data_IF_280949862953
#
_entry.id   IF_280949862953
#
_cell.length_a   1.000
_cell.length_b   1.000
_cell.length_c   1.000
_cell.angle_alpha   90.00
_cell.angle_beta   90.00
_cell.angle_gamma   90.00
#
_symmetry.space_group_name_H-M   'P 1'
#
loop_
_entity.id
_entity.type
_entity.pdbx_description
1 polymer ?
#
# COMPACT_ATOMS: atom_id res chain seq x y z
N UNK A 1 -4.85 -27.82 7.66
CA UNK A 1 -5.45 -26.21 8.07
C UNK A 1 -5.91 -25.63 9.09
N UNK A 2 -7.35 -25.96 9.15
CA UNK A 2 -8.07 -25.14 10.35
C UNK A 2 -8.12 -26.33 11.27
N UNK A 3 -8.04 -27.75 11.19
CA UNK A 3 -8.07 -29.14 12.17
C UNK A 3 -7.17 -29.43 12.54
N UNK A 4 -5.38 -28.65 12.52
CA UNK A 4 -4.76 -28.47 12.72
C UNK A 4 -4.03 -27.52 13.77
N UNK A 5 -4.98 -26.31 13.55
CA UNK A 5 -5.05 -25.27 14.80
C UNK A 5 -6.31 -25.56 16.11
N UNK A 6 -7.11 -26.14 15.76
CA UNK A 6 -7.59 -27.16 16.94
C UNK A 6 -7.26 -26.06 18.53
N UNK A 7 -6.20 -26.94 18.80
CA UNK A 7 -5.79 -26.43 20.19
C UNK A 7 -5.51 -24.79 20.27
N UNK A 8 -5.61 -24.11 19.31
CA UNK A 8 -5.48 -22.76 19.20
C UNK A 8 -6.71 -22.02 19.20
N UNK A 9 -7.75 -22.81 18.73
CA UNK A 9 -9.26 -22.09 18.70
C UNK A 9 -10.20 -23.28 19.33
N UNK A 10 -10.98 -22.01 20.36
CA UNK A 10 -12.11 -22.47 20.92
C UNK A 10 -13.22 -22.56 19.46
N UNK A 11 -14.34 -23.57 20.49
CA UNK A 11 -15.26 -23.74 19.09
C UNK A 11 -16.27 -22.53 18.45
N UNK A 12 -16.18 -21.44 19.08
CA UNK A 12 -17.00 -20.33 18.86
C UNK A 12 -15.97 -19.64 17.73
N UNK A 13 -14.74 -19.68 17.63
CA UNK A 13 -13.28 -19.35 17.25
C UNK A 13 -13.60 -19.93 15.49
N UNK A 14 -13.16 -21.24 16.10
CA UNK A 14 -13.26 -22.35 14.65
C UNK A 14 -14.71 -21.33 14.19
N UNK A 15 -15.75 -21.49 14.79
CA UNK A 15 -16.79 -21.49 13.92
C UNK A 15 -17.12 -19.99 12.99
N UNK A 16 -16.54 -19.13 13.69
CA UNK A 16 -16.73 -17.67 13.23
C UNK A 16 -15.45 -17.75 11.95
N UNK A 17 -14.27 -17.90 11.77
CA UNK A 17 -12.77 -18.37 10.82
C UNK A 17 -13.87 -19.29 9.85
N UNK A 18 -14.70 -20.38 9.78
CA UNK A 18 -15.31 -21.08 8.74
C UNK A 18 -16.44 -20.16 8.28
N UNK A 19 -17.07 -19.72 8.74
CA UNK A 19 -18.26 -18.79 8.38
C UNK A 19 -17.60 -17.83 7.44
N UNK A 20 -16.69 -16.96 8.00
CA UNK A 20 -15.82 -16.11 7.38
C UNK A 20 -15.23 -16.55 6.17
N UNK A 21 -14.71 -17.58 6.31
CA UNK A 21 -13.79 -18.58 4.90
C UNK A 21 -15.17 -18.56 3.68
N UNK A 22 -16.20 -18.78 4.15
CA UNK A 22 -17.44 -19.31 3.03
C UNK A 22 -18.40 -18.06 2.93
N UNK A 23 -17.76 -16.73 3.38
CA UNK A 23 -18.62 -15.42 3.24
C UNK A 23 -18.13 -15.59 1.52
N UNK A 24 -19.43 -14.51 1.44
CA UNK A 24 -19.79 -14.49 -0.13
C UNK A 24 -19.08 -13.13 -0.66
N UNK A 25 -19.09 -12.16 0.60
CA UNK A 25 -17.64 -10.78 0.45
C UNK A 25 -16.59 -11.40 0.48
N UNK A 26 -15.71 -10.89 -1.13
CA UNK A 26 -13.99 -11.66 -1.29
C UNK A 26 -12.97 -10.59 -0.12
N UNK A 27 -13.36 -9.67 0.78
CA UNK A 27 -12.36 -8.95 1.32
C UNK A 27 -12.24 -9.80 2.60
N UNK A 28 -13.91 -10.34 3.04
CA UNK A 28 -13.83 -10.62 4.70
C UNK A 28 -13.22 -12.48 4.42
N UNK A 29 -13.34 -13.07 2.91
CA UNK A 29 -13.35 -14.32 3.07
C UNK A 29 -11.40 -14.80 2.98
N UNK A 30 -10.75 -13.39 2.18
CA UNK A 30 -9.52 -13.01 1.83
C UNK A 30 -8.71 -12.67 3.12
N UNK A 31 -9.45 -11.94 3.94
CA UNK A 31 -9.01 -11.94 5.33
C UNK A 31 -8.91 -13.01 6.06
N UNK A 32 -10.10 -13.81 6.19
CA UNK A 32 -10.15 -14.79 6.97
C UNK A 32 -8.83 -16.11 6.54
N UNK A 33 -8.58 -16.38 4.90
CA UNK A 33 -7.66 -17.13 4.25
C UNK A 33 -6.25 -16.38 5.36
N UNK A 34 -5.77 -15.62 4.68
CA UNK A 34 -4.38 -14.78 5.21
C UNK A 34 -4.35 -15.02 6.59
N UNK A 35 -5.46 -14.87 7.23
CA UNK A 35 -4.97 -15.13 8.92
C UNK A 35 -5.17 -16.78 9.18
N UNK A 36 -5.60 -17.47 8.42
CA UNK A 36 -5.54 -19.13 8.61
C UNK A 36 -4.04 -19.39 8.29
N UNK A 37 -3.41 -18.61 7.43
CA UNK A 37 -2.33 -19.52 6.51
C UNK A 37 -1.09 -18.71 7.20
N UNK A 38 -1.44 -17.68 7.85
CA UNK A 38 -0.43 -16.71 8.59
C UNK A 38 -0.36 -17.59 10.61
N UNK A 39 -2.03 -18.25 10.69
CA UNK A 39 -1.63 -19.18 12.12
C UNK A 39 -1.02 -20.43 11.80
N UNK A 40 -1.30 -21.21 10.75
CA UNK A 40 -0.95 -21.97 10.38
C UNK A 40 0.42 -22.42 10.36
N UNK A 41 1.17 -21.52 9.27
CA UNK A 41 2.47 -21.11 9.53
C UNK A 41 3.70 -21.17 10.55
N UNK A 42 2.87 -20.94 11.38
CA UNK A 42 2.90 -20.39 12.75
C UNK A 42 3.03 -21.11 14.05
N UNK A 43 2.11 -22.62 13.42
CA UNK A 43 1.70 -23.83 14.77
C UNK A 43 2.45 -24.13 15.39
N UNK A 44 4.28 -24.28 14.97
CA UNK A 44 4.97 -24.75 15.89
C UNK A 44 5.98 -24.18 16.89
N UNK A 45 5.09 -22.44 17.12
CA UNK A 45 5.34 -21.84 17.77
C UNK A 45 4.64 -21.78 19.13
N UNK A 46 4.96 -20.57 20.14
CA UNK A 46 3.77 -20.17 20.91
C UNK A 46 3.11 -19.09 20.70
N UNK A 47 2.00 -19.71 19.93
CA UNK A 47 0.60 -18.99 19.57
C UNK A 47 0.07 -19.11 19.72
N UNK A 48 -0.57 -17.89 19.92
CA UNK A 48 -2.24 -17.62 20.54
C UNK A 48 -2.97 -17.06 19.38
N UNK A 49 -4.05 -16.82 19.07
CA UNK A 49 -5.21 -16.40 18.07
C UNK A 49 -6.05 -15.77 18.71
N UNK A 50 -6.31 -15.04 18.33
CA UNK A 50 -7.20 -13.34 19.48
C UNK A 50 -6.64 -13.54 20.82
N UNK A 51 -5.47 -13.22 21.41
CA UNK A 51 -5.33 -13.53 22.83
C UNK A 51 -6.02 -12.64 23.70
N UNK A 52 -7.10 -13.22 24.58
CA UNK A 52 -7.64 -12.86 24.98
C UNK A 52 -7.34 -11.83 26.46
N UNK A 53 -5.99 -12.00 27.10
CA UNK A 53 -5.44 -11.20 27.91
C UNK A 53 -4.93 -9.60 27.44
N UNK A 54 -4.83 -9.57 25.78
CA UNK A 54 -4.61 -8.47 25.48
C UNK A 54 -5.56 -6.91 25.87
N UNK A 55 -4.63 -6.29 25.83
CA UNK A 55 -4.93 -4.63 26.81
C UNK A 55 -4.43 -3.40 25.26
N UNK A 56 -5.13 -2.64 25.73
CA UNK A 56 -5.77 -1.98 24.29
C UNK A 56 -4.53 -1.26 23.15
N UNK A 57 -5.18 -0.71 22.24
CA UNK A 57 -6.08 0.10 21.50
C UNK A 57 -7.56 -1.21 21.19
N UNK A 58 -6.87 -2.22 20.39
CA UNK A 58 -7.24 -3.49 19.57
C UNK A 58 -6.71 -4.94 19.80
N UNK A 59 -7.50 -5.84 19.93
CA UNK A 59 -7.24 -7.10 20.34
C UNK A 59 -6.07 -7.49 18.64
N UNK A 60 -4.98 -8.15 18.76
CA UNK A 60 -4.70 -8.28 17.50
C UNK A 60 -5.19 -10.03 17.31
N UNK A 61 -4.75 -10.14 15.27
CA UNK A 61 -5.64 -11.31 14.98
C UNK A 61 -4.57 -12.54 15.96
N UNK A 62 -3.32 -12.27 15.78
CA UNK A 62 -2.14 -13.35 16.24
C UNK A 62 -1.00 -12.75 17.14
N UNK A 63 -0.89 -13.29 18.25
CA UNK A 63 0.32 -13.39 19.04
C UNK A 63 1.23 -14.77 18.96
N UNK A 64 2.80 -14.36 18.93
CA UNK A 64 3.74 -15.40 18.77
C UNK A 64 4.90 -15.02 19.68
N UNK A 65 5.21 -15.80 20.18
CA UNK A 65 6.53 -16.31 20.84
C UNK A 65 7.62 -17.14 20.83
N UNK A 66 8.76 -16.71 20.54
CA UNK A 66 9.81 -17.45 19.79
C UNK A 66 10.18 -18.15 18.72
N UNK A 67 9.73 -16.99 17.19
CA UNK A 67 9.63 -16.99 16.46
C UNK A 67 10.84 -16.45 15.93
N UNK A 68 11.45 -15.40 17.14
CA UNK A 68 12.44 -14.51 16.97
C UNK A 68 12.57 -14.37 18.85
N UNK A 69 13.88 -14.71 18.98
CA UNK A 69 14.45 -14.70 20.13
C UNK A 69 14.47 -13.61 20.96
N UNK A 70 13.84 -13.72 22.25
CA UNK A 70 13.26 -12.35 23.26
C UNK A 70 12.45 -11.31 22.29
N UNK A 71 11.41 -11.59 21.43
CA UNK A 71 11.23 -10.57 20.65
C UNK A 71 9.51 -11.56 20.18
N UNK A 72 8.51 -10.70 21.01
CA UNK A 72 7.36 -11.23 21.04
C UNK A 72 6.71 -10.36 19.60
N UNK A 73 5.88 -11.08 18.69
CA UNK A 73 5.10 -10.81 17.53
C UNK A 73 4.01 -10.84 17.62
N UNK A 74 3.46 -9.61 17.10
CA UNK A 74 2.16 -9.12 17.27
C UNK A 74 1.59 -9.10 15.57
N UNK A 75 0.54 -9.49 15.33
CA UNK A 75 -0.04 -9.58 13.99
C UNK A 75 -1.28 -9.14 13.94
N UNK A 76 -1.58 -8.58 12.84
CA UNK A 76 -3.18 -8.02 12.42
C UNK A 76 -2.73 -7.74 10.95
N UNK A 77 -4.15 -8.75 10.79
CA UNK A 77 -4.18 -8.90 9.35
C UNK A 77 -5.14 -8.25 8.51
N UNK A 78 -4.78 -7.09 7.86
CA UNK A 78 -5.93 -6.34 6.88
C UNK A 78 -5.79 -6.67 6.18
N UNK A 79 -7.23 -7.44 5.66
CA UNK A 79 -7.76 -7.58 4.63
C UNK A 79 -6.98 -6.85 3.39
N UNK A 80 -6.88 -7.50 1.97
CA UNK A 80 -6.77 -6.77 0.88
C UNK A 80 -7.83 -6.36 0.27
N UNK A 81 -7.95 -4.94 0.24
CA UNK A 81 -8.58 -4.51 -0.70
C UNK A 81 -8.72 -4.75 -2.44
N UNK A 82 -9.05 -5.70 -3.19
CA UNK A 82 -8.92 -5.96 -4.42
C UNK A 82 -8.25 -4.67 -5.28
N UNK A 83 -8.78 -3.46 -4.82
CA UNK A 83 -8.53 -2.35 -5.58
C UNK A 83 -7.41 -0.86 -5.12
N UNK A 84 -7.41 -1.37 -3.88
CA UNK A 84 -6.56 -0.37 -3.20
C UNK A 84 -5.24 -0.74 -3.13
N UNK A 85 -4.36 -0.05 -3.91
CA UNK A 85 -2.95 0.11 -3.69
C UNK A 85 -2.80 0.80 -2.45
N UNK A 86 -1.96 0.39 -1.47
CA UNK A 86 -1.81 1.35 -0.09
C UNK A 86 -1.22 2.70 -0.96
N UNK A 87 -1.95 3.59 -0.44
CA UNK A 87 -1.69 5.03 -0.71
C UNK A 87 -2.68 5.71 -2.17
N UNK A 88 -3.22 4.92 -2.57
CA UNK A 88 -3.81 5.51 -3.58
C UNK A 88 -4.38 6.76 -3.86
N UNK A 89 -5.13 6.67 -2.91
CA UNK A 89 -5.90 8.09 -2.90
C UNK A 89 -5.28 9.54 -2.68
N UNK A 90 -3.60 8.82 -2.39
CA UNK A 90 -2.51 9.83 -2.30
C UNK A 90 -1.82 10.31 -3.39
N UNK A 91 -1.51 9.34 -3.85
CA UNK A 91 -1.15 8.96 -5.46
C UNK A 91 -2.36 9.79 -6.41
N UNK A 92 -3.48 9.72 -6.56
CA UNK A 92 -4.39 10.10 -7.41
C UNK A 92 -4.45 11.59 -7.24
N UNK A 93 -4.65 12.05 -6.00
CA UNK A 93 -4.10 13.42 -5.44
C UNK A 93 -3.16 14.14 -6.10
N UNK A 94 -1.59 13.25 -5.78
CA UNK A 94 -0.85 14.05 -6.19
C UNK A 94 -0.77 14.10 -7.91
N UNK A 95 -1.20 12.97 -8.61
CA UNK A 95 -1.53 12.89 -10.43
C UNK A 95 -2.19 14.14 -10.64
N UNK A 96 -3.51 14.14 -10.11
CA UNK A 96 -3.96 14.63 -10.78
C UNK A 96 -3.64 16.38 -10.34
N UNK A 97 -3.33 16.81 -9.88
CA UNK A 97 -2.06 17.91 -9.36
C UNK A 97 -1.12 18.23 -10.15
N UNK A 98 -0.38 17.59 -10.39
CA UNK A 98 0.94 17.62 -11.68
C UNK A 98 -0.05 17.71 -12.97
N UNK A 99 -1.25 16.88 -13.42
CA UNK A 99 -1.88 16.91 -14.61
C UNK A 99 -1.91 18.27 -14.60
N UNK A 100 -2.78 18.42 -13.77
CA UNK A 100 -3.47 19.71 -13.96
C UNK A 100 -2.48 21.16 -14.26
N UNK A 101 -1.04 20.96 -13.81
CA UNK A 101 -0.22 21.69 -13.59
C UNK A 101 0.68 21.55 -15.23
N UNK A 102 0.64 20.46 -15.92
CA UNK A 102 0.74 20.48 -17.57
C UNK A 102 0.00 20.68 -17.82
N UNK A 103 -1.27 20.95 -18.04
CA UNK A 103 -2.09 21.82 -18.50
C UNK A 103 -1.97 22.95 -18.94
N UNK A 104 -1.29 23.52 -17.79
CA UNK A 104 -1.00 24.80 -18.18
C UNK A 104 -0.28 25.09 -19.11
N UNK A 105 0.80 24.18 -18.97
CA UNK A 105 2.33 24.45 -20.30
C UNK A 105 1.43 23.34 -21.47
N UNK A 106 0.91 22.53 -21.69
CA UNK A 106 0.53 22.12 -23.13
C UNK A 106 -1.21 21.61 -22.71
N UNK A 107 -2.31 22.17 -23.57
CA UNK A 107 -3.48 21.57 -23.50
C UNK A 107 -3.57 19.94 -23.15
N UNK A 108 -3.99 19.31 -22.75
CA UNK A 108 -4.68 17.61 -23.30
C UNK A 108 -3.08 17.01 -22.88
N UNK A 109 -1.81 17.55 -22.84
CA UNK A 109 -0.95 16.33 -22.55
C UNK A 109 -1.05 15.40 -20.97
N UNK A 110 -1.91 16.23 -20.32
CA UNK A 110 -1.89 15.55 -19.14
C UNK A 110 -2.61 13.72 -19.39
N UNK A 111 -3.32 13.67 -20.45
CA UNK A 111 -3.89 12.24 -20.88
C UNK A 111 -2.95 11.37 -21.05
N UNK A 112 -2.00 11.68 -21.50
CA UNK A 112 -0.29 10.72 -21.86
C UNK A 112 0.49 10.65 -20.74
N UNK A 113 0.59 11.68 -19.87
CA UNK A 113 1.42 11.35 -18.60
C UNK A 113 1.19 10.09 -17.90
N UNK A 114 2.01 9.28 -17.10
CA UNK A 114 2.25 7.89 -16.52
C UNK A 114 3.19 8.38 -15.48
N UNK A 115 2.82 8.09 -13.98
CA UNK A 115 3.46 8.63 -12.59
C UNK A 115 3.95 7.15 -12.31
N UNK A 116 5.19 7.12 -11.85
CA UNK A 116 6.17 6.43 -11.41
C UNK A 116 6.29 6.76 -9.67
N UNK A 117 5.31 6.30 -8.54
CA UNK A 117 5.64 6.74 -7.07
C UNK A 117 6.95 5.87 -6.32
N UNK A 118 7.87 6.59 -5.94
CA UNK A 118 8.80 5.94 -4.92
C UNK A 118 8.12 5.61 -3.97
N UNK A 119 8.97 4.08 -3.34
CA UNK A 119 8.48 3.91 -2.36
C UNK A 119 9.19 5.08 -1.04
N UNK A 120 9.01 5.19 0.40
CA UNK A 120 9.45 5.99 1.61
C UNK A 120 9.80 4.36 2.43
N UNK A 121 10.95 4.58 2.90
CA UNK A 121 11.19 3.58 3.94
C UNK A 121 11.72 4.41 5.62
N UNK A 122 10.59 4.60 6.50
CA UNK A 122 10.84 5.62 7.82
C UNK A 122 11.26 4.27 8.35
N UNK A 123 12.31 4.35 9.64
CA UNK A 123 12.30 3.75 10.42
C UNK A 123 12.45 4.76 12.10
N UNK A 124 11.03 4.17 12.48
CA UNK A 124 10.67 4.99 13.42
C UNK A 124 10.48 4.47 15.03
N UNK A 125 10.66 4.81 15.77
CA UNK A 125 10.55 3.61 17.36
C UNK A 125 10.55 2.56 17.12
N UNK A 126 11.73 1.75 16.40
CA UNK A 126 12.26 0.36 16.78
C UNK A 126 10.97 -0.21 15.50
N UNK A 127 10.32 0.37 15.05
CA UNK A 127 9.42 0.00 13.75
C UNK A 127 10.15 0.56 12.29
N UNK A 128 9.92 -0.47 10.95
CA UNK A 128 10.35 0.10 9.75
C UNK A 128 8.85 -0.12 8.88
N UNK A 129 8.42 1.25 8.64
CA UNK A 129 7.24 1.77 7.78
C UNK A 129 7.53 1.73 6.64
N UNK A 130 6.95 0.82 5.79
CA UNK A 130 7.23 1.15 4.12
C UNK A 130 5.34 1.84 3.91
N UNK A 131 5.69 2.84 3.29
CA UNK A 131 5.18 3.38 2.35
C UNK A 131 5.38 4.32 0.83
N UNK A 132 4.40 4.86 0.15
CA UNK A 132 4.85 5.53 -1.19
C UNK A 132 4.85 7.10 -0.83
N UNK A 133 5.68 7.59 -1.21
CA UNK A 133 6.35 8.84 -1.44
C UNK A 133 5.31 9.78 -2.16
N UNK A 134 4.15 9.67 -1.71
CA UNK A 134 3.12 10.76 -1.77
C UNK A 134 2.75 11.88 -0.81
N UNK A 135 2.49 12.80 -0.76
CA UNK A 135 1.83 13.76 0.40
C UNK A 135 0.26 14.10 0.26
N UNK A 136 -0.08 13.85 1.44
CA UNK A 136 -2.04 14.60 1.09
C UNK A 136 -2.15 15.24 0.94
N UNK A 137 -1.41 16.84 1.33
CA UNK A 137 -1.41 17.99 1.31
C UNK A 137 0.07 18.42 0.16
N UNK A 138 0.11 17.81 -0.95
CA UNK A 138 1.36 18.01 -2.26
C UNK A 138 0.40 19.35 -2.87
N UNK A 139 1.51 20.32 -2.59
CA UNK A 139 1.55 21.14 -3.78
C UNK A 139 2.92 21.88 -4.34
N UNK A 140 2.76 21.89 -5.55
CA UNK A 140 3.80 21.93 -6.53
C UNK A 140 4.39 23.37 -5.96
N UNK A 141 5.89 23.43 -6.02
CA UNK A 141 6.85 24.44 -5.21
C UNK A 141 6.82 25.38 -6.87
N UNK A 142 7.09 25.87 -6.97
CA UNK A 142 7.51 27.06 -7.93
C UNK A 142 8.67 26.19 -8.63
N UNK A 143 9.47 25.91 -8.33
CA UNK A 143 10.57 25.21 -9.27
C UNK A 143 10.06 24.12 -9.61
N UNK A 144 9.34 23.33 -9.02
CA UNK A 144 8.26 22.01 -9.65
C UNK A 144 7.48 22.39 -11.27
N UNK A 145 7.07 23.89 -10.71
CA UNK A 145 6.48 23.95 -11.68
C UNK A 145 7.15 24.35 -13.16
N UNK A 146 8.16 25.47 -12.62
CA UNK A 146 9.08 25.69 -13.92
C UNK A 146 9.77 24.67 -14.79
N UNK A 147 10.11 23.26 -13.60
CA UNK A 147 10.93 21.99 -14.04
C UNK A 147 10.02 21.54 -14.97
N UNK A 148 8.47 21.36 -14.80
CA UNK A 148 7.61 20.63 -15.52
C UNK A 148 6.97 21.27 -16.25
N UNK A 149 6.91 22.58 -16.96
CA UNK A 149 6.70 23.21 -18.06
C UNK A 149 7.64 23.31 -18.91
N UNK A 150 9.21 23.58 -18.48
CA UNK A 150 10.07 23.37 -19.52
C UNK A 150 10.28 21.65 -19.67
N UNK A 151 10.26 20.80 -19.67
CA UNK A 151 9.90 19.23 -19.54
C UNK A 151 8.92 19.08 -20.94
N UNK A 152 7.80 19.75 -20.24
CA UNK A 152 6.45 19.78 -21.40
C UNK A 152 7.59 19.59 -22.91
N UNK A 153 7.53 21.53 -22.80
CA UNK A 153 8.08 22.09 -23.92
C UNK A 153 9.67 21.60 -24.81
N UNK A 154 10.10 20.80 -23.75
CA UNK A 154 11.60 20.45 -24.39
C UNK A 154 11.44 19.41 -25.40
N UNK A 155 12.28 19.35 -26.33
CA UNK A 155 12.74 18.39 -27.85
C UNK A 155 11.80 16.77 -27.73
N UNK A 156 11.01 16.29 -28.22
CA UNK A 156 11.15 14.73 -28.13
C UNK A 156 12.28 13.69 -27.83
N UNK A 157 13.24 14.05 -28.17
CA UNK A 157 14.62 13.18 -27.88
C UNK A 157 15.29 14.06 -26.23
N UNK A 158 14.40 14.35 -26.04
CA UNK A 158 15.21 15.16 -24.92
C UNK A 158 13.60 14.58 -23.47
N UNK A 159 12.26 14.06 -23.85
CA UNK A 159 11.42 13.83 -23.27
C UNK A 159 11.70 12.41 -22.53
N UNK A 160 12.61 12.17 -21.79
CA UNK A 160 13.25 10.88 -21.10
C UNK A 160 12.18 11.43 -19.50
N UNK A 161 12.09 10.12 -19.01
CA UNK A 161 11.35 10.78 -17.37
C UNK A 161 11.47 11.59 -16.73
N UNK A 162 10.53 12.58 -16.54
CA UNK A 162 10.86 13.29 -15.15
C UNK A 162 11.29 13.29 -14.04
N UNK A 163 11.86 13.25 -13.29
CA UNK A 163 12.04 13.34 -12.07
C UNK A 163 11.57 13.90 -10.76
N UNK A 164 10.60 14.25 -10.74
CA UNK A 164 10.09 15.74 -9.77
C UNK A 164 10.19 14.74 -8.24
N UNK A 165 11.17 15.83 -7.15
CA UNK A 165 11.23 15.74 -5.63
C UNK A 165 10.61 16.34 -5.50
N UNK A 166 9.53 16.36 -4.48
CA UNK A 166 9.08 18.03 -3.97
C UNK A 166 8.10 17.77 -2.76
N UNK A 167 8.43 18.44 -1.64
CA UNK A 167 7.43 18.26 -0.55
C UNK A 167 7.12 17.09 0.44
N UNK A 168 7.91 16.50 -0.20
CA UNK A 168 7.51 14.70 0.14
C UNK A 168 7.46 13.92 -1.21
N UNK A 169 6.97 13.91 -1.92
CA UNK A 169 6.70 13.84 -3.08
C UNK A 169 7.97 13.03 -3.86
N UNK A 170 7.85 11.83 -4.40
CA UNK A 170 9.27 11.57 -5.00
C UNK A 170 8.13 10.64 -5.98
N UNK A 171 8.06 11.45 -7.31
CA UNK A 171 7.46 10.50 -8.84
C UNK A 171 8.76 10.82 -9.52
N UNK A 172 8.69 9.54 -10.56
CA UNK A 172 8.90 9.96 -12.27
C UNK A 172 8.07 9.97 -13.24
N UNK A 173 7.45 10.71 -13.84
CA UNK A 173 6.96 11.06 -15.31
C UNK A 173 7.34 10.89 -16.91
N UNK A 174 6.35 10.34 -16.80
CA UNK A 174 6.51 9.82 -18.45
C UNK A 174 5.80 9.86 -19.50
N UNK A 175 6.21 10.70 -20.31
CA UNK A 175 5.16 10.54 -21.87
C UNK A 175 4.93 9.62 -22.58
N UNK A 176 3.66 8.82 -22.59
CA UNK A 176 3.25 8.23 -23.64
C UNK A 176 2.65 7.94 -24.83
N UNK A 177 2.95 7.20 -25.84
CA UNK A 177 2.21 7.27 -27.29
C UNK A 177 0.67 7.50 -27.02
N UNK A 178 -0.02 6.68 -26.20
CA UNK A 178 -1.22 6.37 -25.96
C UNK A 178 -1.68 6.73 -24.74
N UNK A 179 -3.44 7.12 -24.09
CA UNK A 179 -3.85 7.84 -23.30
C UNK A 179 -3.68 6.87 -22.13
N UNK A 180 -3.45 7.43 -21.12
CA UNK A 180 -3.81 7.14 -19.71
C UNK A 180 -4.95 6.56 -19.45
N UNK A 181 -5.37 5.03 -18.99
CA UNK A 181 -6.53 4.26 -18.53
C UNK A 181 -6.46 4.76 -17.18
N UNK A 182 -7.37 5.03 -15.91
CA UNK A 182 -7.22 5.49 -14.95
C UNK A 182 -7.23 4.31 -13.76
N UNK A 183 -6.59 4.03 -13.03
CA UNK A 183 -6.21 3.42 -12.15
C UNK A 183 -4.44 2.41 -12.87
N UNK A 184 -4.12 2.70 -13.73
CA UNK A 184 -2.91 1.97 -14.41
C UNK A 184 -1.74 2.29 -14.12
N UNK A 185 -1.75 3.40 -13.19
CA UNK A 185 -0.48 4.64 -12.72
C UNK A 185 0.21 4.39 -11.70
N UNK A 186 0.55 3.20 -11.03
CA UNK A 186 0.96 2.95 -9.85
C UNK A 186 1.63 1.18 -10.17
N UNK A 187 3.07 1.88 -10.57
CA UNK A 187 4.10 0.58 -10.45
C UNK A 187 4.60 1.16 -9.52
N UNK A 188 4.85 -0.06 -8.28
CA UNK A 188 5.79 0.07 -7.80
C UNK A 188 6.87 -0.89 -8.02
N UNK A 189 8.29 -0.90 -8.23
CA UNK A 189 8.74 -1.19 -8.84
C UNK A 189 9.45 -2.39 -7.48
N UNK A 190 9.33 -3.81 -8.20
CA UNK A 190 9.70 -4.47 -7.31
C UNK A 190 11.38 -4.69 -6.46
#
# INVERSE_FOLDING_TARGET
>A
MIDELDPFLDVKKQRDMVQRLNNKDPEQSLGAEAELSIAWSLREFDLEIEPVWWTPPKCPDLYVEGLIDDIPLVIEVTAFADAAVSGEDLMDHCAQTLIALAHTAKKGIGDYLYFHFAETAKYQRGRNERGIAASKDYKPSQITRKRMAAWINSSPSEKQRLRIEDAGLVVEVEIKPYKQTRYHNYHVPR
#
